data_IF_259721243518
#
_entry.id   IF_259721243518
#
_cell.length_a   1.000
_cell.length_b   1.000
_cell.length_c   1.000
_cell.angle_alpha   90.00
_cell.angle_beta   90.00
_cell.angle_gamma   90.00
#
_symmetry.space_group_name_H-M   'P 1'
#
loop_
_entity.id
_entity.type
_entity.pdbx_description
1 polymer ?
#
# COMPACT_ATOMS: atom_id res chain seq x y z
N UNK A 1 6.52 -32.23 13.63
CA UNK A 1 5.46 -32.39 12.36
C UNK A 1 6.02 -30.78 12.00
N UNK A 2 6.71 -30.77 10.75
CA UNK A 2 6.83 -29.55 10.54
C UNK A 2 5.84 -28.50 9.93
N UNK A 3 5.15 -27.31 10.76
CA UNK A 3 4.06 -27.07 10.19
C UNK A 3 4.79 -25.65 8.88
N UNK A 4 3.97 -26.27 7.70
CA UNK A 4 4.20 -25.44 6.64
C UNK A 4 3.34 -24.02 7.17
N UNK A 5 4.22 -23.29 7.33
CA UNK A 5 3.74 -21.63 7.03
C UNK A 5 3.21 -21.48 5.92
N UNK A 6 1.51 -21.70 6.07
CA UNK A 6 0.49 -20.71 5.37
C UNK A 6 1.10 -19.63 4.39
N UNK A 7 1.19 -19.79 3.08
CA UNK A 7 2.07 -18.52 2.50
C UNK A 7 0.70 -17.69 2.50
N UNK A 8 1.21 -16.15 3.04
CA UNK A 8 0.08 -15.47 2.52
C UNK A 8 -0.45 -15.07 1.31
N UNK A 9 -1.66 -14.91 0.90
CA UNK A 9 -1.53 -14.50 -0.18
C UNK A 9 -1.63 -12.95 -0.55
N UNK A 10 -1.18 -12.87 -1.50
CA UNK A 10 -0.58 -11.89 -2.67
C UNK A 10 -1.83 -10.83 -3.74
N UNK A 11 -2.10 -9.75 -3.57
CA UNK A 11 -3.28 -8.78 -4.49
C UNK A 11 -3.02 -7.89 -4.48
N UNK A 12 -2.68 -7.76 -6.17
CA UNK A 12 -2.14 -6.68 -7.25
C UNK A 12 -3.85 -5.81 -7.85
N UNK A 13 -3.55 -4.26 -7.32
CA UNK A 13 -4.66 -3.32 -7.71
C UNK A 13 -3.76 -2.54 -8.60
N UNK A 14 -4.36 -2.26 -9.84
CA UNK A 14 -4.17 -1.06 -10.56
C UNK A 14 -4.06 -1.29 -11.91
N UNK A 15 -3.30 -0.10 -12.64
CA UNK A 15 -3.82 -0.18 -14.31
C UNK A 15 -3.89 -1.22 -15.21
N UNK A 16 -3.39 -0.71 -16.28
CA UNK A 16 -3.56 -1.49 -17.50
C UNK A 16 -2.19 -2.46 -17.47
N UNK A 17 -1.00 -1.59 -16.62
CA UNK A 17 -0.06 -2.16 -15.99
C UNK A 17 0.38 -3.45 -15.73
N UNK A 18 -0.79 -3.75 -14.89
CA UNK A 18 -0.54 -4.60 -14.24
C UNK A 18 -1.44 -6.32 -14.93
N UNK A 19 -1.71 -6.00 -16.00
CA UNK A 19 -1.94 -7.14 -16.99
C UNK A 19 -0.76 -7.25 -17.26
N UNK A 20 0.25 -7.25 -17.51
CA UNK A 20 1.52 -8.01 -18.00
C UNK A 20 2.13 -8.59 -16.75
N UNK A 21 2.01 -8.52 -15.52
CA UNK A 21 2.08 -9.39 -14.16
C UNK A 21 1.30 -10.65 -13.70
N UNK A 22 0.18 -10.78 -15.03
CA UNK A 22 -0.58 -12.05 -15.08
C UNK A 22 0.15 -13.20 -14.51
N UNK A 23 1.35 -13.31 -15.58
CA UNK A 23 1.90 -14.43 -16.17
C UNK A 23 2.97 -14.87 -14.76
N UNK A 24 3.14 -13.86 -14.61
CA UNK A 24 4.49 -13.91 -13.26
C UNK A 24 3.59 -14.25 -11.78
N UNK A 25 2.35 -13.77 -11.59
CA UNK A 25 1.61 -14.34 -10.71
C UNK A 25 0.52 -14.75 -10.95
N UNK A 26 1.41 -16.06 -11.66
CA UNK A 26 0.89 -17.59 -10.98
C UNK A 26 0.54 -17.51 -10.03
N UNK A 27 -0.38 -17.02 -9.11
CA UNK A 27 -1.41 -17.73 -7.91
C UNK A 27 -1.48 -18.83 -7.35
N UNK A 28 -0.72 -20.12 -7.66
CA UNK A 28 -0.77 -20.89 -7.17
C UNK A 28 -1.43 -21.30 -5.76
N UNK A 29 -1.93 -19.91 -5.40
CA UNK A 29 -2.30 -19.70 -3.83
C UNK A 29 -3.81 -19.31 -3.72
N UNK A 30 -5.02 -20.13 -3.37
CA UNK A 30 -6.43 -19.62 -2.91
C UNK A 30 -6.06 -18.12 -2.33
N UNK A 31 -7.07 -16.84 -3.42
CA UNK A 31 -7.08 -15.52 -2.66
C UNK A 31 -6.19 -14.79 -2.94
N UNK A 32 -4.89 -15.46 -4.32
CA UNK A 32 -4.21 -14.68 -4.46
C UNK A 32 -4.58 -14.00 -6.15
N UNK A 33 -3.85 -13.28 -6.42
CA UNK A 33 -5.29 -12.56 -7.34
C UNK A 33 -4.33 -11.15 -8.31
N UNK A 34 -4.91 -10.33 -9.12
CA UNK A 34 -4.98 -9.04 -9.48
C UNK A 34 -6.26 -8.55 -10.33
N UNK A 35 -6.29 -6.99 -10.38
CA UNK A 35 -7.08 -6.34 -11.15
C UNK A 35 -6.82 -5.71 -11.66
N UNK A 36 -7.00 -5.41 -12.71
CA UNK A 36 -6.40 -4.82 -13.90
C UNK A 36 -7.50 -3.53 -14.37
N UNK A 37 -7.39 -2.62 -13.87
CA UNK A 37 -8.36 -1.05 -14.42
C UNK A 37 -7.87 -0.68 -15.66
N UNK A 38 -8.22 -0.93 -16.82
CA UNK A 38 -7.83 -0.26 -17.80
C UNK A 38 -7.61 1.76 -18.28
N UNK A 39 -6.65 2.06 -17.92
CA UNK A 39 -6.70 3.27 -18.33
C UNK A 39 -7.45 4.21 -16.96
N UNK A 40 -7.37 3.05 -15.65
CA UNK A 40 -7.93 4.04 -14.14
C UNK A 40 -6.77 5.22 -14.14
N UNK A 41 -7.56 6.20 -13.10
CA UNK A 41 -6.82 7.51 -12.41
C UNK A 41 -6.68 7.04 -11.21
N UNK A 42 -6.22 7.62 -10.20
CA UNK A 42 -5.89 7.08 -9.05
C UNK A 42 -6.81 6.78 -8.30
N UNK A 43 -8.14 7.76 -8.12
CA UNK A 43 -8.90 7.67 -7.69
C UNK A 43 -10.05 6.37 -7.81
N UNK A 44 -9.72 5.64 -9.10
CA UNK A 44 -10.76 4.53 -9.10
C UNK A 44 -9.86 3.32 -8.77
N UNK A 45 -8.28 3.38 -8.79
CA UNK A 45 -7.57 2.22 -8.01
C UNK A 45 -7.99 2.79 -6.60
N UNK A 46 -7.67 3.77 -5.83
CA UNK A 46 -7.66 4.02 -4.15
C UNK A 46 -9.45 3.31 -3.97
N UNK A 47 -10.25 3.66 -4.37
CA UNK A 47 -12.02 2.85 -4.50
C UNK A 47 -11.47 1.44 -4.66
N UNK A 48 -10.85 1.16 -5.36
CA UNK A 48 -10.89 -0.63 -5.54
C UNK A 48 -9.85 -1.43 -4.49
N UNK A 49 -9.09 -0.43 -4.38
CA UNK A 49 -8.16 -0.73 -2.90
C UNK A 49 -9.19 -0.98 -1.85
N UNK A 50 -9.89 -0.08 -1.49
CA UNK A 50 -10.72 -0.17 -0.81
C UNK A 50 -11.58 -1.17 -0.46
N UNK A 51 -12.45 -1.79 -1.70
CA UNK A 51 -13.44 -2.69 -1.63
C UNK A 51 -12.58 -3.98 -1.48
N UNK A 52 -11.66 -4.16 -2.17
CA UNK A 52 -10.74 -5.61 -1.70
C UNK A 52 -9.98 -5.67 -0.61
N UNK A 53 -10.28 -4.33 0.35
CA UNK A 53 -9.25 -4.81 1.87
C UNK A 53 -10.63 -4.96 2.40
N UNK A 54 -11.73 -5.21 1.96
CA UNK A 54 -12.67 -5.77 3.13
C UNK A 54 -13.32 -7.15 3.08
N UNK A 55 -12.35 -7.60 1.82
CA UNK A 55 -12.47 -9.20 1.73
C UNK A 55 -11.19 -9.86 2.04
N UNK A 56 -10.14 -9.11 2.14
CA UNK A 56 -8.82 -9.65 2.42
C UNK A 56 -8.40 -9.46 4.24
N UNK A 57 -8.21 -10.61 4.42
CA UNK A 57 -7.53 -10.32 5.97
C UNK A 57 -6.45 -11.26 5.96
N UNK A 58 -5.16 -10.51 6.54
CA UNK A 58 -4.06 -11.21 6.40
C UNK A 58 -3.14 -11.54 5.00
N UNK A 59 -2.29 -10.63 4.46
CA UNK A 59 -1.59 -10.86 2.93
C UNK A 59 -0.70 -9.28 2.74
N UNK A 60 -0.35 -9.76 1.30
CA UNK A 60 -0.06 -8.57 0.84
C UNK A 60 -0.70 -7.80 -0.14
N UNK A 61 -1.05 -6.55 -0.15
CA UNK A 61 -1.44 -5.48 -0.73
C UNK A 61 -0.75 -5.06 -1.88
N UNK A 62 -0.14 -4.94 -3.36
CA UNK A 62 0.26 -4.50 -4.15
C UNK A 62 -0.59 -3.28 -4.69
N UNK A 63 -0.11 -1.58 -4.58
CA UNK A 63 -1.03 -0.35 -4.85
C UNK A 63 -0.31 -0.62 -6.40
N UNK A 64 -0.74 -0.62 -7.84
CA UNK A 64 0.48 0.60 -9.20
C UNK A 64 -1.17 1.19 -9.51
N UNK A 65 -0.42 2.51 -9.91
CA UNK A 65 -0.92 3.74 -10.52
C UNK A 65 -0.89 4.89 -10.67
N UNK A 66 -1.58 5.67 -10.97
CA UNK A 66 -1.63 7.03 -10.64
C UNK A 66 -0.73 7.80 -12.25
N UNK A 67 -0.66 7.41 -13.37
CA UNK A 67 0.27 7.93 -14.59
C UNK A 67 -0.65 8.39 -15.05
N UNK A 68 -2.08 7.51 -15.49
CA UNK A 68 -2.88 7.80 -15.74
C UNK A 68 -3.90 9.41 -15.12
N UNK A 69 -3.63 10.54 -16.12
CA UNK A 69 -4.18 11.51 -15.72
C UNK A 69 -3.08 12.37 -14.46
N UNK A 70 -2.15 11.80 -14.40
CA UNK A 70 -1.18 12.29 -13.56
C UNK A 70 -0.80 13.94 -13.57
N UNK A 71 -0.93 14.25 -14.63
CA UNK A 71 -0.67 16.11 -15.07
C UNK A 71 -2.02 16.96 -14.90
N UNK A 72 -3.12 16.40 -14.83
CA UNK A 72 -4.07 16.69 -14.66
C UNK A 72 -4.79 16.90 -13.03
N UNK A 73 -4.41 15.80 -12.56
CA UNK A 73 -4.91 15.47 -11.22
C UNK A 73 -3.80 16.32 -10.09
N UNK A 74 -2.35 15.94 -10.79
CA UNK A 74 -1.41 16.70 -10.24
C UNK A 74 -0.83 15.64 -8.91
N UNK A 75 0.40 16.30 -8.37
CA UNK A 75 1.18 15.42 -7.64
C UNK A 75 0.51 15.21 -5.87
N UNK A 76 -0.27 16.48 -5.08
CA UNK A 76 -0.41 16.15 -4.09
C UNK A 76 -2.00 15.32 -4.08
N UNK A 77 -2.71 15.29 -4.71
CA UNK A 77 -4.13 14.57 -5.07
C UNK A 77 -3.30 13.02 -5.37
N UNK A 78 -2.68 12.93 -6.14
CA UNK A 78 -2.04 11.23 -6.45
C UNK A 78 -1.16 11.12 -5.24
N UNK A 79 -0.55 11.39 -4.36
CA UNK A 79 0.00 11.27 -3.19
C UNK A 79 -0.99 11.06 -1.83
N UNK A 80 -1.88 11.93 -2.15
CA UNK A 80 -3.34 11.68 -0.86
C UNK A 80 -4.14 10.89 -1.32
N UNK A 81 -4.42 10.47 -2.73
CA UNK A 81 -5.36 8.88 -2.59
C UNK A 81 -4.17 7.76 -2.76
N UNK A 82 -3.40 7.70 -2.65
CA UNK A 82 -2.16 6.44 -2.55
C UNK A 82 -2.06 5.83 -0.95
N UNK A 83 -1.84 7.68 -0.38
CA UNK A 83 -2.07 7.19 1.54
C UNK A 83 -3.18 7.11 2.12
N UNK A 84 -4.67 7.62 1.14
CA UNK A 84 -5.37 7.24 2.12
C UNK A 84 -6.18 5.88 1.93
N UNK A 85 -5.53 5.30 0.38
CA UNK A 85 -5.67 3.82 0.23
C UNK A 85 -4.67 2.75 1.09
N UNK A 86 -3.67 3.07 1.20
CA UNK A 86 -2.70 2.70 2.34
C UNK A 86 -3.32 2.56 4.31
N UNK A 87 -3.86 3.78 4.17
CA UNK A 87 -5.19 4.07 5.55
C UNK A 87 -6.03 3.25 5.86
N UNK A 88 -6.74 2.81 4.34
CA UNK A 88 -8.07 1.99 4.71
C UNK A 88 -7.74 0.59 4.98
N UNK A 89 -6.58 0.05 4.46
CA UNK A 89 -5.80 -1.01 4.99
C UNK A 89 -5.10 -1.67 6.31
N UNK A 90 -5.07 -0.37 6.74
CA UNK A 90 -4.10 -0.23 8.13
C UNK A 90 -5.28 -1.06 9.04
N UNK A 91 -4.54 -1.61 10.37
CA UNK A 91 -5.38 -2.94 11.02
C UNK A 91 -5.46 -4.03 10.44
N UNK A 92 -5.31 -4.49 9.33
CA UNK A 92 -6.58 -5.79 8.75
C UNK A 92 -5.11 -7.00 8.62
N UNK A 93 -3.77 -6.40 9.39
CA UNK A 93 -2.73 -7.78 9.13
C UNK A 93 -2.35 -7.40 8.23
N UNK A 94 -2.93 -7.00 6.87
CA UNK A 94 -1.71 -6.70 5.55
C UNK A 94 -0.16 -6.37 5.94
N UNK A 95 0.37 -6.64 4.79
CA UNK A 95 1.55 -5.64 4.44
C UNK A 95 1.00 -5.04 3.11
N UNK A 96 1.27 -3.71 3.15
CA UNK A 96 1.54 -3.21 2.04
C UNK A 96 2.74 -2.43 0.68
N UNK A 97 2.58 -2.86 -0.47
CA UNK A 97 3.34 -2.32 -1.21
C UNK A 97 3.11 -2.06 -2.28
N UNK A 98 3.76 -0.50 -2.43
CA UNK A 98 3.07 0.60 -3.64
C UNK A 98 4.06 0.74 -4.63
N UNK A 99 3.46 0.45 -5.76
CA UNK A 99 4.64 0.83 -7.23
C UNK A 99 4.31 1.99 -7.70
N UNK A 100 5.53 2.80 -7.05
CA UNK A 100 5.58 4.28 -7.62
C UNK A 100 5.37 4.72 -9.13
N UNK A 101 4.45 5.50 -9.41
CA UNK A 101 4.70 5.92 -11.12
C UNK A 101 5.16 5.81 -11.91
N UNK A 102 5.07 4.59 -12.72
CA UNK A 102 6.04 4.15 -13.51
C UNK A 102 6.04 5.07 -14.93
N UNK A 103 7.45 5.44 -15.52
CA UNK A 103 7.69 5.66 -16.67
C UNK A 103 6.69 5.29 -18.00
N UNK A 104 6.35 6.18 -18.97
CA UNK A 104 5.55 5.72 -19.94
C UNK A 104 6.62 6.45 -21.28
N UNK A 105 6.29 5.07 -22.29
CA UNK A 105 7.45 5.52 -23.84
C UNK A 105 7.12 7.28 -23.98
N UNK A 106 7.61 8.12 -24.62
CA UNK A 106 8.13 9.33 -24.71
C UNK A 106 7.27 10.33 -23.79
N UNK A 107 7.53 9.82 -22.60
CA UNK A 107 7.36 10.90 -21.52
C UNK A 107 8.00 12.44 -21.87
N UNK A 108 7.57 13.16 -21.74
CA UNK A 108 7.63 14.96 -21.67
C UNK A 108 8.30 15.38 -20.61
N UNK A 109 9.44 16.06 -20.57
CA UNK A 109 10.20 16.82 -19.65
C UNK A 109 8.88 16.80 -18.41
N UNK A 110 7.81 17.65 -18.59
CA UNK A 110 7.50 17.95 -17.39
C UNK A 110 6.76 16.65 -16.80
N UNK A 111 6.02 15.67 -17.52
CA UNK A 111 5.42 14.34 -17.09
C UNK A 111 6.85 14.11 -16.34
N UNK A 112 7.77 13.67 -16.83
CA UNK A 112 8.86 13.09 -16.00
C UNK A 112 9.08 13.68 -14.61
N UNK A 113 9.37 15.46 -14.70
CA UNK A 113 8.99 16.12 -13.59
C UNK A 113 8.25 15.93 -12.43
N UNK A 114 6.98 15.60 -12.88
CA UNK A 114 6.05 15.22 -11.80
C UNK A 114 5.83 14.12 -11.54
N UNK A 115 6.26 12.66 -12.35
CA UNK A 115 6.61 11.39 -11.93
C UNK A 115 7.47 11.08 -10.97
N UNK A 116 8.59 11.83 -11.08
CA UNK A 116 9.58 11.85 -10.22
C UNK A 116 9.74 12.53 -8.69
N UNK A 117 8.81 13.52 -8.50
CA UNK A 117 8.38 14.48 -8.14
C UNK A 117 7.55 13.61 -6.80
N UNK A 118 6.08 13.60 -7.17
CA UNK A 118 5.41 12.56 -6.59
C UNK A 118 6.14 11.30 -6.32
N UNK A 119 6.48 10.41 -6.86
CA UNK A 119 7.15 8.98 -6.32
C UNK A 119 8.29 9.58 -4.97
N UNK A 120 8.86 10.51 -5.35
CA UNK A 120 9.98 10.89 -4.28
C UNK A 120 8.70 11.30 -2.76
N UNK A 121 7.67 11.79 -2.87
CA UNK A 121 6.66 12.35 -1.89
C UNK A 121 5.82 11.02 -1.33
N UNK A 122 5.59 10.19 -2.88
CA UNK A 122 5.28 9.26 -1.59
C UNK A 122 5.91 8.77 -1.07
N UNK A 123 7.44 7.94 -1.75
CA UNK A 123 8.45 7.45 -0.45
C UNK A 123 8.47 8.39 0.84
N UNK A 124 8.46 9.54 0.88
CA UNK A 124 8.44 10.31 2.14
C UNK A 124 7.41 10.17 2.81
N UNK A 125 6.37 10.42 2.44
CA UNK A 125 4.99 10.07 3.53
C UNK A 125 4.47 8.43 3.76
N UNK A 126 5.34 7.60 2.98
CA UNK A 126 4.77 6.40 3.28
C UNK A 126 6.21 6.07 4.39
N UNK A 127 7.28 6.58 4.42
CA UNK A 127 8.30 6.39 5.35
C UNK A 127 8.20 6.96 6.87
N UNK A 128 7.18 7.97 7.01
CA UNK A 128 7.09 8.91 8.22
C UNK A 128 5.74 7.91 8.81
N UNK A 129 4.16 7.48 7.81
CA UNK A 129 3.84 6.47 8.40
C UNK A 129 4.47 4.87 9.02
N UNK A 130 5.92 4.62 8.51
CA UNK A 130 6.15 3.36 8.74
C UNK A 130 6.96 3.66 10.12
N UNK A 131 7.69 4.79 10.29
CA UNK A 131 8.02 5.31 11.86
C UNK A 131 7.39 5.59 12.49
N UNK A 132 6.09 6.67 12.50
CA UNK A 132 4.94 6.00 13.21
C UNK A 132 4.19 5.45 14.27
N UNK A 133 4.06 4.25 12.99
CA UNK A 133 3.82 2.89 13.12
C UNK A 133 4.66 2.09 14.51
N UNK A 134 5.86 2.48 13.79
CA UNK A 134 6.62 1.37 14.52
C UNK A 134 6.93 1.80 15.64
N UNK A 135 7.19 3.89 16.07
CA UNK A 135 6.98 4.27 17.67
C UNK A 135 5.28 3.86 18.50
N UNK A 136 4.71 3.53 17.71
CA UNK A 136 3.13 3.18 18.25
C UNK A 136 3.32 2.18 19.13
N UNK A 137 3.91 0.92 18.14
CA UNK A 137 4.09 -0.37 18.69
C UNK A 137 4.87 -0.59 19.29
N UNK A 138 6.27 0.08 19.49
CA UNK A 138 6.87 0.11 20.84
C UNK A 138 6.51 0.87 22.05
N UNK A 139 5.92 2.04 21.99
CA UNK A 139 5.31 2.04 23.14
C UNK A 139 3.74 1.16 23.54
N UNK A 140 3.07 0.42 22.97
CA UNK A 140 2.17 -0.26 23.41
C UNK A 140 3.26 -1.94 23.76
N UNK A 141 3.98 -1.92 23.15
CA UNK A 141 4.70 -3.32 23.69
C UNK A 141 5.46 -2.70 25.61
N UNK A 142 5.71 -1.42 25.53
CA UNK A 142 6.08 -1.20 26.90
C UNK A 142 5.00 -0.47 27.70
N UNK A 143 3.83 -0.70 27.17
CA UNK A 143 2.60 -0.37 28.24
C UNK A 143 2.42 -2.24 28.22
N UNK A 144 2.32 -2.84 28.01
CA UNK A 144 1.52 -4.09 28.45
C UNK A 144 2.92 -4.56 29.14
N UNK A 145 4.24 -4.25 29.29
CA UNK A 145 5.26 -5.04 30.07
C UNK A 145 5.30 -4.64 31.60
N UNK A 146 4.61 -3.23 31.43
CA UNK A 146 4.73 -2.60 32.84
C UNK A 146 3.30 -3.40 33.51
N UNK A 147 1.80 -3.40 32.54
CA UNK A 147 0.59 -4.21 32.86
C UNK A 147 0.93 -5.83 33.92
N UNK A 148 1.66 -6.54 33.15
CA UNK A 148 1.94 -7.82 32.95
C UNK A 148 3.02 -7.73 34.66
N UNK A 149 3.60 -6.34 34.60
CA UNK A 149 4.86 -6.77 36.08
C UNK A 149 3.87 -5.95 37.54
N UNK A 150 2.55 -5.82 37.37
CA UNK A 150 1.48 -5.89 38.70
C UNK A 150 2.31 -4.72 39.56
N UNK A 151 3.13 -3.36 39.23
CA UNK A 151 3.24 -2.43 39.86
C UNK A 151 2.22 -1.12 40.03
N UNK A 152 1.96 -0.58 41.25
CA UNK A 152 0.87 0.14 41.31
C UNK A 152 1.45 1.74 40.38
N UNK A 153 0.53 2.20 39.99
CA UNK A 153 1.09 3.65 38.37
C UNK A 153 0.64 4.58 39.85
N UNK A 154 1.56 5.36 40.89
CA UNK A 154 1.81 6.28 41.35
C UNK A 154 2.19 7.20 40.04
N UNK A 155 0.87 8.42 39.55
CA UNK A 155 1.08 9.52 38.85
C UNK A 155 1.65 10.20 40.06
N UNK A 156 3.07 11.35 39.96
CA UNK A 156 2.85 12.50 40.83
C UNK A 156 3.18 13.41 39.20
#
# INVERSE_FOLDING_TARGET
MKMRKKKAPIRITGDSMVKTMSSQVKCRMRGSGYTSLSGAKITDTRKKVEEEAVSMEDGMLIIQGGGNGLEYVGEDETVRNVVDAVKSVEGKGMSVAIVGVMQIPREGPFYEHLRRSTNRRLQEELLKMKIEWMKEKKRQAELHRHRQRGGPVQLV
#
